data_IF_098324723733
#
_entry.id   IF_098324723733
#
_cell.length_a   1.000
_cell.length_b   1.000
_cell.length_c   1.000
_cell.angle_alpha   90.00
_cell.angle_beta   90.00
_cell.angle_gamma   90.00
#
_symmetry.space_group_name_H-M   'P 1'
#
loop_
_entity.id
_entity.type
_entity.pdbx_description
1 polymer ?
#
# COMPACT_ATOMS: atom_id res chain seq x y z
N UNK A 1 -12.26 17.04 7.54
CA UNK A 1 -11.17 16.35 7.69
C UNK A 1 -10.88 14.98 7.63
N UNK A 2 -9.58 14.54 6.68
CA UNK A 2 -9.69 13.49 6.84
C UNK A 2 -8.43 12.93 7.35
N UNK A 3 -8.69 11.90 8.38
CA UNK A 3 -7.84 11.22 8.94
C UNK A 3 -7.17 9.89 8.23
N UNK A 4 -5.89 9.44 8.40
CA UNK A 4 -5.69 8.17 7.55
C UNK A 4 -4.97 7.69 8.92
N UNK A 5 -5.37 6.80 8.96
CA UNK A 5 -4.60 5.58 9.99
C UNK A 5 -3.47 4.69 9.32
N UNK A 6 -2.53 4.43 9.75
CA UNK A 6 -1.40 3.15 9.43
C UNK A 6 -2.05 2.53 8.21
N UNK A 7 -3.06 1.61 8.64
CA UNK A 7 -3.96 0.99 8.11
C UNK A 7 -4.44 0.86 6.52
N UNK A 8 -4.57 2.59 6.55
CA UNK A 8 -5.44 2.89 5.59
C UNK A 8 -4.24 3.58 4.07
N UNK A 9 -3.27 3.95 5.24
CA UNK A 9 -1.99 4.03 4.49
C UNK A 9 -1.45 3.00 3.45
N UNK A 10 -1.58 1.96 4.22
CA UNK A 10 -0.90 0.70 3.82
C UNK A 10 -1.83 -0.01 2.51
N UNK A 11 -2.97 -0.31 2.94
CA UNK A 11 -4.08 -0.23 1.94
C UNK A 11 -3.71 0.58 0.25
N UNK A 12 -3.51 1.64 0.51
CA UNK A 12 -3.33 2.80 -0.56
C UNK A 12 -2.24 2.51 -1.47
N UNK A 13 -1.01 2.15 -0.40
CA UNK A 13 0.29 1.38 -0.87
C UNK A 13 0.01 0.54 -1.89
N UNK A 14 -0.28 -0.76 -1.48
CA UNK A 14 -0.87 -1.96 -1.98
C UNK A 14 -1.67 -2.09 -3.18
N UNK A 15 -2.72 -0.97 -3.06
CA UNK A 15 -3.34 -0.80 -4.14
C UNK A 15 -2.67 -0.10 -5.50
N UNK A 16 -1.84 0.91 -5.39
CA UNK A 16 -1.21 1.79 -6.03
C UNK A 16 0.12 0.67 -7.05
N UNK A 17 0.46 -0.37 -6.01
CA UNK A 17 1.54 -1.05 -6.89
C UNK A 17 0.87 -2.60 -7.35
N UNK A 18 -0.47 -2.42 -7.12
CA UNK A 18 -0.91 -3.24 -7.65
C UNK A 18 -0.98 -3.55 -9.43
N UNK A 19 -0.15 -4.10 -9.69
CA UNK A 19 0.51 -5.35 -10.91
C UNK A 19 2.35 -3.98 -11.38
N UNK A 20 2.44 -3.99 -10.38
CA UNK A 20 3.94 -2.81 -10.35
C UNK A 20 3.65 -0.97 -10.41
N UNK A 21 4.54 -0.92 -9.76
CA UNK A 21 4.81 0.70 -10.24
C UNK A 21 6.03 1.55 -9.20
N UNK A 22 6.47 2.86 -9.93
CA UNK A 22 7.33 3.35 -9.20
C UNK A 22 7.46 3.74 -7.65
N UNK A 23 8.39 4.16 -7.25
CA UNK A 23 8.46 4.99 -5.96
C UNK A 23 7.14 6.29 -6.23
N UNK A 24 8.16 7.00 -7.30
CA UNK A 24 7.07 8.28 -7.18
C UNK A 24 6.03 8.39 -7.59
N UNK A 25 5.17 7.34 -8.32
CA UNK A 25 3.57 7.50 -8.68
C UNK A 25 3.55 6.68 -7.40
N UNK A 26 3.60 5.60 -6.52
CA UNK A 26 3.10 5.40 -5.33
C UNK A 26 3.25 6.33 -4.12
N UNK A 27 4.14 7.46 -4.31
CA UNK A 27 4.38 8.23 -3.11
C UNK A 27 3.02 9.53 -3.72
N UNK A 28 2.74 9.45 -4.80
CA UNK A 28 2.16 10.53 -5.21
C UNK A 28 0.59 9.85 -4.69
N UNK A 29 0.26 8.84 -4.64
CA UNK A 29 -1.26 8.05 -5.47
C UNK A 29 -1.15 8.34 -3.57
N UNK A 30 -0.28 7.40 -2.64
CA UNK A 30 -0.69 7.22 -1.17
C UNK A 30 -0.57 8.81 -0.33
N UNK A 31 0.16 9.90 -1.29
CA UNK A 31 -0.23 11.05 -0.58
C UNK A 31 0.90 11.42 0.64
N UNK A 32 2.40 10.86 0.20
CA UNK A 32 3.10 10.34 1.56
C UNK A 32 4.17 11.11 1.33
N UNK A 33 5.03 11.65 2.15
CA UNK A 33 6.78 12.27 1.32
C UNK A 33 7.47 11.26 0.97
N UNK A 34 8.79 11.60 0.88
CA UNK A 34 9.73 10.15 0.30
C UNK A 34 10.13 9.42 1.66
N UNK A 35 10.56 10.33 2.84
CA UNK A 35 11.02 10.07 3.67
C UNK A 35 9.66 8.96 4.61
N UNK A 36 8.35 9.16 4.42
CA UNK A 36 7.27 8.56 5.06
C UNK A 36 7.25 6.96 4.22
N UNK A 37 7.29 7.02 2.54
CA UNK A 37 7.26 5.94 1.96
C UNK A 37 8.22 5.10 2.02
N UNK A 38 9.58 5.55 2.32
CA UNK A 38 10.58 4.71 2.02
C UNK A 38 10.80 3.99 3.46
N UNK A 39 10.12 4.14 5.08
CA UNK A 39 9.28 3.59 5.80
C UNK A 39 8.48 2.47 5.57
N UNK A 40 7.70 2.89 5.22
CA UNK A 40 6.06 1.84 4.71
C UNK A 40 6.77 1.07 3.38
N UNK A 41 8.07 1.46 2.72
CA UNK A 41 8.19 0.19 1.94
C UNK A 41 9.16 -0.94 2.78
N UNK A 42 9.43 -0.24 3.46
CA UNK A 42 11.26 -1.38 4.09
C UNK A 42 10.03 -2.26 5.31
N UNK A 43 9.13 -1.79 5.76
CA UNK A 43 8.29 -2.87 6.43
C UNK A 43 7.35 -3.35 5.82
N UNK A 44 6.87 -2.98 4.38
CA UNK A 44 6.09 -3.80 3.91
C UNK A 44 7.22 -5.41 3.30
N UNK A 45 8.32 -4.73 2.47
CA UNK A 45 9.20 -5.80 2.45
C UNK A 45 9.49 -6.41 3.04
N UNK A 46 9.72 -6.02 4.21
CA UNK A 46 10.02 -7.20 5.29
C UNK A 46 9.14 -7.89 5.61
N UNK A 47 7.85 -7.43 5.53
CA UNK A 47 6.39 -8.44 5.61
C UNK A 47 6.06 -9.24 4.64
N UNK A 48 6.50 -9.13 3.26
CA UNK A 48 6.17 -9.81 2.22
C UNK A 48 5.14 -9.30 1.49
N UNK A 49 4.62 -8.39 1.55
CA UNK A 49 3.49 -7.73 1.35
C UNK A 49 3.59 -7.11 -0.27
N UNK A 50 4.80 -6.43 -0.44
CA UNK A 50 4.92 -5.82 -1.31
C UNK A 50 7.32 -6.44 -1.94
N UNK A 51 6.99 -6.46 -3.18
CA UNK A 51 8.41 -6.54 -3.71
C UNK A 51 8.43 -5.98 -4.71
N UNK A 52 10.28 -5.86 -4.78
CA UNK A 52 11.15 -4.94 -6.11
C UNK A 52 11.36 -5.72 -6.71
N UNK A 53 11.02 -4.96 -7.94
CA UNK A 53 11.36 -5.91 -9.25
C UNK A 53 12.21 -4.66 -10.19
N UNK A 54 12.63 -5.19 -11.57
CA UNK A 54 13.39 -4.43 -12.24
C UNK A 54 14.13 -3.83 -11.98
N UNK A 55 15.52 -4.04 -10.95
CA UNK A 55 16.87 -3.34 -10.35
C UNK A 55 15.87 -2.02 -9.73
N UNK A 56 15.08 -2.72 -8.66
CA UNK A 56 14.85 -1.92 -7.49
C UNK A 56 14.24 -0.38 -8.12
N UNK A 57 13.88 -0.11 -9.28
CA UNK A 57 13.06 0.35 -9.75
C UNK A 57 11.43 0.21 -9.50
N UNK A 58 10.78 -0.98 -9.68
CA UNK A 58 9.56 -1.19 -9.81
C UNK A 58 9.45 -1.96 -8.46
N UNK A 59 7.99 -1.77 -8.13
CA UNK A 59 7.08 -2.18 -6.67
C UNK A 59 5.80 -2.79 -6.81
N UNK A 60 6.02 -4.16 -6.59
CA UNK A 60 4.91 -4.97 -6.82
C UNK A 60 4.11 -5.48 -5.43
N UNK A 61 2.83 -5.22 -5.32
CA UNK A 61 1.96 -6.07 -4.35
C UNK A 61 2.32 -7.26 -4.46
N UNK A 62 2.83 -7.87 -3.71
CA UNK A 62 2.84 -9.67 -3.51
C UNK A 62 1.06 -10.23 -3.22
N UNK A 63 1.17 -11.44 -4.05
CA UNK A 63 -0.06 -12.26 -3.38
C UNK A 63 -0.53 -12.28 -1.93
N UNK A 64 0.07 -12.13 -1.17
CA UNK A 64 -0.07 -12.00 0.60
C UNK A 64 -0.43 -10.41 0.40
N UNK A 65 0.07 -9.47 -0.33
CA UNK A 65 -0.25 -8.29 0.18
C UNK A 65 -1.97 -7.57 -0.76
N UNK A 66 -1.84 -8.84 -1.44
CA UNK A 66 -3.27 -8.80 -2.46
C UNK A 66 -4.30 -8.93 -1.73
N UNK A 67 -4.05 -9.99 -1.06
CA UNK A 67 -5.15 -10.66 0.08
C UNK A 67 -5.51 -9.88 1.42
N UNK A 68 -4.27 -8.96 1.79
CA UNK A 68 -4.42 -8.32 2.69
C UNK A 68 -5.48 -7.02 2.76
N UNK A 69 -5.16 -6.62 1.06
CA UNK A 69 -6.14 -5.40 0.76
C UNK A 69 -7.35 -5.51 0.40
N UNK A 70 -7.64 -6.98 0.20
CA UNK A 70 -8.99 -7.56 0.16
C UNK A 70 -9.80 -7.59 1.31
N UNK A 71 -8.98 -7.75 1.87
CA UNK A 71 -9.58 -8.47 3.74
C UNK A 71 -9.78 -6.64 4.16
N UNK A 72 -8.96 -5.65 3.87
CA UNK A 72 -8.94 -4.24 4.49
C UNK A 72 -10.27 -3.67 3.18
N UNK A 73 -10.26 -3.97 2.28
CA UNK A 73 -11.42 -3.18 1.70
C UNK A 73 -12.60 -4.05 1.99
N UNK A 74 -12.71 -4.95 2.61
CA UNK A 74 -14.03 -5.79 2.98
C UNK A 74 -14.18 -5.18 4.44
N UNK A 75 -13.26 -4.98 4.97
CA UNK A 75 -13.54 -4.96 6.64
C UNK A 75 -14.16 -3.15 6.24
N UNK A 76 -13.27 -2.39 5.73
CA UNK A 76 -14.19 -0.83 5.20
C UNK A 76 -15.34 -0.70 4.32
N UNK A 77 -15.93 -1.48 3.79
CA UNK A 77 -17.04 -1.66 3.22
C UNK A 77 -18.21 -1.97 3.99
N UNK A 78 -18.29 -3.22 5.41
CA UNK A 78 -18.46 -3.36 5.93
C UNK A 78 -18.90 -2.56 7.15
N UNK A 79 -17.49 -1.41 7.78
CA UNK A 79 -18.14 -0.20 8.61
C UNK A 79 -18.83 0.40 7.94
N UNK A 80 -18.22 1.25 6.66
CA UNK A 80 -18.69 1.88 6.12
C UNK A 80 -20.57 2.05 6.17
N UNK A 81 -20.85 0.78 5.29
CA UNK A 81 -22.73 0.21 5.39
C UNK A 81 -23.34 0.07 6.38
N UNK A 82 -22.75 0.38 8.08
CA UNK A 82 -22.69 0.67 9.35
C UNK A 82 -23.25 1.89 9.53
N UNK A 83 -23.06 2.90 9.02
CA UNK A 83 -23.19 3.82 8.88
C UNK A 83 -24.58 4.22 8.58
#
# INVERSE_FOLDING_TARGET
MIYRGRNEIVALILDSANGGATKTKIMYNAYLSYNQLREYLVMMMENELIECIDGNKIFKTTEKGLNLLKIHNEMAELLHTSA
#
